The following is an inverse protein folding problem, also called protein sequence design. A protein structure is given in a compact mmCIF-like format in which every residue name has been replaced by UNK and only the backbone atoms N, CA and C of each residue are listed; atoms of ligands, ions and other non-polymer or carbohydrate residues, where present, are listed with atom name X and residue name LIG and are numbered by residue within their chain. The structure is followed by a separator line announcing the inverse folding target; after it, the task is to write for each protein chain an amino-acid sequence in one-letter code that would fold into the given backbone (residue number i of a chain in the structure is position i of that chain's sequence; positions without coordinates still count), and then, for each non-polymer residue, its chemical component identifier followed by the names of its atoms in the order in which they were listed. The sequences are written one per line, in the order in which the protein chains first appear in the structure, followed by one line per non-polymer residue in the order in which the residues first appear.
data_IF_306149915704
#
_entry.id   IF_306149915704
#
_cell.length_a   1.000
_cell.length_b   1.000
_cell.length_c   1.000
_cell.angle_alpha   90.00
_cell.angle_beta   90.00
_cell.angle_gamma   90.00
#
_symmetry.space_group_name_H-M   'P 1'
#
loop_
_entity.id
_entity.type
_entity.pdbx_description
1 polymer ?
#
# COMPACT_ATOMS: atom_id res chain seq x y z
N UNK A 1 -43.84 -30.41 9.76
CA UNK A 1 -43.74 -29.51 10.72
C UNK A 1 -41.90 -29.39 10.94
N UNK A 2 -41.26 -28.73 10.02
CA UNK A 2 -39.84 -28.55 10.09
C UNK A 2 -39.63 -27.42 10.87
N UNK A 3 -38.99 -27.36 11.86
CA UNK A 3 -38.64 -26.37 12.82
C UNK A 3 -37.57 -24.81 11.92
N UNK A 4 -38.58 -24.15 11.70
CA UNK A 4 -37.27 -23.00 11.35
C UNK A 4 -36.19 -23.27 12.40
N UNK A 5 -34.82 -23.57 11.95
CA UNK A 5 -33.78 -23.24 12.59
C UNK A 5 -33.37 -22.17 11.81
N UNK A 6 -32.56 -21.34 12.55
CA UNK A 6 -31.59 -19.86 12.38
C UNK A 6 -31.65 -19.48 11.58
N UNK A 7 -32.23 -18.16 11.23
CA UNK A 7 -32.24 -17.14 9.85
C UNK A 7 -31.29 -16.09 10.57
N UNK A 8 -30.49 -16.54 11.92
CA UNK A 8 -29.88 -15.53 12.79
C UNK A 8 -28.23 -16.07 12.63
N UNK A 9 -28.16 -17.54 11.83
CA UNK A 9 -26.75 -18.16 12.24
C UNK A 9 -25.82 -17.40 10.98
N UNK A 10 -24.39 -16.85 11.45
CA UNK A 10 -23.54 -16.71 9.61
C UNK A 10 -23.41 -17.40 9.00
N UNK A 11 -24.26 -17.30 7.84
CA UNK A 11 -23.76 -18.27 6.84
C UNK A 11 -22.08 -18.64 6.35
N UNK A 12 -21.55 -19.43 6.80
CA UNK A 12 -20.02 -20.10 6.45
C UNK A 12 -19.84 -19.62 5.08
N UNK A 13 -18.69 -18.67 5.56
CA UNK A 13 -18.01 -17.94 3.94
C UNK A 13 -18.47 -18.37 2.79
N UNK A 14 -17.65 -20.06 2.65
CA UNK A 14 -18.29 -20.75 1.41
C UNK A 14 -19.86 -20.50 0.62
N UNK A 15 -20.74 -20.36 1.50
CA UNK A 15 -22.07 -20.83 1.64
C UNK A 15 -22.40 -19.37 0.65
N UNK A 16 -21.29 -18.08 1.23
CA UNK A 16 -21.90 -16.60 0.94
C UNK A 16 -21.50 -16.58 -0.31
N UNK A 17 -20.35 -17.17 -1.00
CA UNK A 17 -19.77 -17.05 -2.51
C UNK A 17 -20.44 -17.81 -3.21
N UNK A 18 -20.96 -18.86 -2.89
CA UNK A 18 -21.93 -19.40 -3.38
C UNK A 18 -23.36 -19.06 -3.84
N UNK A 19 -24.07 -18.37 -3.15
CA UNK A 19 -25.39 -17.85 -2.96
C UNK A 19 -24.84 -16.16 -3.77
N UNK A 20 -23.49 -15.60 -3.84
CA UNK A 20 -23.23 -15.02 -4.30
C UNK A 20 -22.91 -15.28 -5.98
N UNK A 21 -22.42 -16.09 -6.72
CA UNK A 21 -22.51 -17.06 -7.60
C UNK A 21 -23.33 -16.88 -8.06
N UNK A 22 -24.53 -17.32 -7.45
CA UNK A 22 -25.74 -18.10 -8.25
C UNK A 22 -26.90 -16.71 -8.44
N UNK A 23 -26.55 -15.80 -7.06
CA UNK A 23 -27.87 -14.70 -7.62
C UNK A 23 -26.84 -13.85 -9.29
N UNK A 24 -25.38 -14.02 -9.23
CA UNK A 24 -24.90 -13.57 -10.56
C UNK A 24 -25.36 -14.13 -11.20
N UNK A 25 -25.31 -15.86 -11.78
CA UNK A 25 -25.87 -16.32 -12.85
C UNK A 25 -26.68 -16.02 -13.00
N UNK A 26 -28.15 -15.78 -11.99
CA UNK A 26 -29.08 -16.04 -12.32
C UNK A 26 -29.50 -14.31 -12.98
N UNK A 27 -29.15 -14.04 -12.81
CA UNK A 27 -28.56 -11.84 -13.48
C UNK A 27 -28.42 -12.05 -15.05
N UNK A 28 -27.42 -12.78 -15.14
CA UNK A 28 -25.85 -12.94 -16.40
C UNK A 28 -27.70 -13.73 -17.65
N UNK A 29 -28.65 -14.74 -16.61
CA UNK A 29 -29.44 -15.57 -17.69
C UNK A 29 -30.54 -14.70 -17.76
N UNK A 30 -30.77 -13.83 -17.27
CA UNK A 30 -31.70 -12.31 -17.26
C UNK A 30 -31.82 -11.33 -18.07
N UNK A 31 -30.20 -11.11 -18.78
CA UNK A 31 -29.79 -10.25 -19.07
C UNK A 31 -29.77 -8.73 -18.40
N UNK A 32 -30.18 -9.16 -17.07
CA UNK A 32 -29.45 -7.87 -16.09
C UNK A 32 -27.94 -7.86 -15.94
N UNK A 33 -27.75 -6.73 -15.74
CA UNK A 33 -26.18 -6.37 -15.30
C UNK A 33 -25.86 -7.31 -14.15
N UNK A 34 -25.06 -7.85 -14.08
CA UNK A 34 -24.53 -8.51 -13.15
C UNK A 34 -24.65 -7.61 -11.87
N UNK A 35 -24.83 -8.10 -10.53
CA UNK A 35 -25.41 -7.04 -9.02
C UNK A 35 -24.01 -6.75 -8.87
N UNK A 36 -23.77 -5.61 -8.93
CA UNK A 36 -22.67 -4.54 -8.46
C UNK A 36 -21.88 -4.78 -7.21
N UNK A 37 -21.22 -6.11 -7.51
CA UNK A 37 -20.61 -5.92 -6.31
C UNK A 37 -20.32 -5.16 -5.38
N UNK A 38 -19.87 -4.13 -5.89
CA UNK A 38 -19.47 -2.45 -5.17
C UNK A 38 -20.39 -2.35 -4.02
N UNK A 39 -21.62 -2.36 -4.23
CA UNK A 39 -22.11 -2.54 -3.08
C UNK A 39 -22.31 -3.46 -1.90
N UNK A 40 -21.81 -4.51 -1.90
CA UNK A 40 -21.89 -5.32 -1.39
C UNK A 40 -21.07 -5.59 0.14
N UNK A 41 -19.92 -4.51 0.12
CA UNK A 41 -19.12 -4.40 0.86
C UNK A 41 -19.08 -3.16 1.80
N UNK A 42 -19.85 -1.84 1.21
CA UNK A 42 -20.41 -0.47 1.57
C UNK A 42 -21.67 -0.26 1.21
N UNK A 43 -22.30 0.74 2.37
CA UNK A 43 -23.01 1.74 1.23
C UNK A 43 -22.85 2.94 0.76
N UNK A 44 -21.15 3.08 0.83
CA UNK A 44 -20.55 3.65 -0.23
C UNK A 44 -20.46 2.94 -1.59
N UNK A 45 -20.42 3.69 -2.08
CA UNK A 45 -20.19 3.00 -3.62
C UNK A 45 -18.68 3.14 -4.01
N UNK A 46 -17.96 4.31 -3.57
CA UNK A 46 -16.61 3.97 -3.93
C UNK A 46 -15.40 3.58 -2.80
N UNK A 47 -16.48 3.49 -1.64
CA UNK A 47 -15.50 2.44 -0.66
C UNK A 47 -15.28 0.68 -1.14
N UNK A 48 -17.18 0.61 -1.59
CA UNK A 48 -16.86 -0.56 -1.90
C UNK A 48 -16.63 -1.10 -3.48
N UNK A 49 -16.19 -0.10 -3.87
CA UNK A 49 -14.83 -0.36 -5.36
C UNK A 49 -13.22 -0.36 -5.04
N UNK A 50 -12.97 0.25 -3.86
CA UNK A 50 -11.86 0.19 -3.08
C UNK A 50 -11.37 -1.40 -2.48
N UNK A 51 -12.49 -1.23 -1.84
CA UNK A 51 -12.14 -2.67 -0.77
C UNK A 51 -12.81 -3.84 -2.14
N UNK A 52 -12.95 -3.75 -3.30
CA UNK A 52 -13.45 -4.76 -4.23
C UNK A 52 -11.56 -5.05 -5.02
N UNK A 53 -11.15 -4.00 -5.67
CA UNK A 53 -9.90 -4.01 -5.48
C UNK A 53 -8.89 -4.58 -4.83
N UNK A 54 -8.94 -3.59 -3.24
CA UNK A 54 -8.42 -4.83 -2.04
C UNK A 54 -7.91 -6.11 -2.63
N UNK A 55 -9.32 -6.97 -2.48
CA UNK A 55 -9.90 -7.91 -2.29
C UNK A 55 -9.29 -8.82 -3.70
N UNK A 56 -9.55 -8.53 -4.66
CA UNK A 56 -8.81 -8.70 -6.12
C UNK A 56 -7.08 -8.74 -5.92
N UNK A 57 -6.72 -7.90 -5.24
CA UNK A 57 -4.93 -7.72 -5.41
C UNK A 57 -4.47 -8.56 -4.26
N UNK A 58 -5.17 -9.17 -2.84
CA UNK A 58 -5.10 -9.71 -1.46
C UNK A 58 -5.17 -10.98 -1.54
N UNK A 59 -6.18 -11.41 -2.44
CA UNK A 59 -6.82 -12.67 -2.38
C UNK A 59 -5.55 -13.57 -2.90
N UNK A 60 -5.02 -14.09 -3.53
CA UNK A 60 -4.02 -15.10 -4.45
C UNK A 60 -2.99 -14.98 -3.62
N UNK A 61 -2.69 -13.53 -2.88
CA UNK A 61 -1.07 -13.42 -2.32
C UNK A 61 -0.87 -14.03 -0.79
N UNK A 62 -2.25 -13.82 -0.04
CA UNK A 62 -2.37 -14.00 1.06
C UNK A 62 -2.76 -15.75 1.40
N UNK A 63 -3.75 -16.00 0.67
CA UNK A 63 -4.73 -17.02 0.69
C UNK A 63 -3.20 -18.05 0.36
N UNK A 64 -2.41 -18.09 -0.61
CA UNK A 64 -1.23 -19.24 -1.14
C UNK A 64 -0.73 -18.97 0.28
N UNK A 65 0.09 -17.56 0.71
CA UNK A 65 1.13 -17.41 1.58
C UNK A 65 0.54 -17.94 3.30
N UNK A 66 -0.72 -18.12 3.89
CA UNK A 66 -1.44 -18.31 4.83
C UNK A 66 -1.31 -20.08 4.95
N UNK A 67 -1.44 -20.58 3.93
CA UNK A 67 -1.07 -22.09 3.61
C UNK A 67 0.17 -22.76 3.20
N UNK A 68 1.12 -21.74 3.34
CA UNK A 68 2.74 -22.35 3.30
C UNK A 68 2.67 -22.71 1.44
N UNK A 69 2.23 -22.61 0.81
CA UNK A 69 1.99 -22.62 -1.01
C UNK A 69 2.43 -21.01 -1.81
N UNK A 70 2.62 -19.91 -1.15
CA UNK A 70 2.93 -18.96 -2.03
C UNK A 70 4.28 -19.42 -2.51
N UNK A 71 4.91 -19.84 -2.30
CA UNK A 71 6.35 -19.91 -3.59
C UNK A 71 6.02 -21.42 -4.36
N UNK A 72 4.87 -22.08 -4.46
CA UNK A 72 4.56 -23.16 -4.99
C UNK A 72 3.45 -22.22 -5.97
N UNK A 73 2.81 -21.41 -5.68
CA UNK A 73 1.50 -20.58 -6.85
C UNK A 73 2.01 -19.73 -7.28
N UNK A 74 2.31 -19.13 -6.71
CA UNK A 74 3.00 -17.64 -7.29
C UNK A 74 3.73 -17.24 -8.95
N UNK A 75 3.26 -17.01 -10.09
CA UNK A 75 4.14 -17.04 -10.99
C UNK A 75 5.42 -15.99 -10.59
N UNK A 76 6.28 -16.10 -11.07
CA UNK A 76 7.52 -14.89 -11.00
C UNK A 76 7.47 -14.72 -12.28
N UNK A 77 7.06 -13.46 -12.99
CA UNK A 77 7.20 -12.59 -14.10
C UNK A 77 8.50 -11.51 -13.74
N UNK A 78 9.09 -11.31 -14.94
CA UNK A 78 10.45 -10.35 -14.85
C UNK A 78 11.53 -10.34 -15.94
N UNK A 79 11.94 -9.36 -15.96
CA UNK A 79 12.77 -8.80 -17.64
C UNK A 79 13.95 -8.90 -17.17
N UNK A 80 14.23 -9.50 -15.83
CA UNK A 80 16.11 -10.23 -15.28
C UNK A 80 16.14 -11.47 -16.29
N UNK A 81 17.23 -11.06 -17.20
CA UNK A 81 18.02 -12.41 -17.38
C UNK A 81 18.47 -13.40 -16.35
N UNK A 82 18.84 -12.93 -14.94
CA UNK A 82 18.51 -13.94 -14.06
C UNK A 82 17.96 -13.70 -13.03
N UNK A 83 16.35 -14.56 -13.83
CA UNK A 83 15.31 -14.74 -12.94
C UNK A 83 15.74 -15.21 -11.38
N UNK A 84 16.50 -16.14 -11.46
CA UNK A 84 17.36 -17.09 -9.98
C UNK A 84 17.25 -15.87 -9.20
N UNK A 85 17.76 -14.45 -9.08
CA UNK A 85 18.01 -13.52 -8.46
C UNK A 85 16.40 -12.87 -7.66
N UNK A 86 15.51 -13.14 -9.02
CA UNK A 86 14.02 -12.65 -8.67
C UNK A 86 13.39 -13.69 -7.52
N UNK A 87 13.63 -15.28 -7.84
CA UNK A 87 12.93 -15.68 -6.85
C UNK A 87 13.60 -15.91 -5.92
N UNK A 88 14.85 -15.16 -5.32
CA UNK A 88 14.82 -14.97 -3.82
C UNK A 88 14.29 -13.54 -3.11
N UNK A 89 14.14 -12.84 -3.99
CA UNK A 89 13.00 -11.80 -3.15
C UNK A 89 11.66 -11.77 -3.32
N UNK A 90 11.31 -11.83 -4.57
CA UNK A 90 9.93 -11.77 -4.53
C UNK A 90 9.20 -11.98 -4.02
N UNK A 91 8.98 -13.12 -3.38
CA UNK A 91 8.19 -13.48 -2.40
C UNK A 91 8.06 -11.84 -1.35
N UNK A 92 9.15 -12.10 -0.62
CA UNK A 92 9.30 -10.88 0.71
C UNK A 92 8.92 -9.38 0.09
N UNK A 93 9.27 -9.21 -0.84
CA UNK A 93 8.48 -8.04 -1.92
C UNK A 93 7.17 -7.86 -1.92
N UNK A 94 6.70 -9.14 -1.76
CA UNK A 94 5.02 -9.36 -2.26
C UNK A 94 4.36 -8.63 -1.30
N UNK A 95 4.92 -9.97 0.54
CA UNK A 95 3.92 -9.62 1.18
C UNK A 95 4.15 -7.96 1.64
N UNK A 96 5.55 -7.65 2.15
CA UNK A 96 5.61 -6.17 2.33
C UNK A 96 5.05 -4.87 2.39
N UNK A 97 4.90 -5.40 0.60
CA UNK A 97 4.38 -4.26 0.01
C UNK A 97 3.10 -4.21 0.20
N UNK A 98 1.97 -5.54 0.14
CA UNK A 98 0.75 -5.62 0.38
C UNK A 98 0.35 -5.80 1.89
N UNK A 99 1.13 -5.98 2.85
CA UNK A 99 0.84 -5.29 4.60
C UNK A 99 0.65 -3.94 4.26
N UNK A 100 2.22 -3.30 3.98
CA UNK A 100 2.28 -1.62 4.07
C UNK A 100 0.70 -1.02 3.44
N UNK A 101 0.46 -1.48 2.45
CA UNK A 101 -1.09 -0.50 1.95
C UNK A 101 -2.25 -1.26 2.53
N UNK A 102 -2.37 -2.32 2.98
CA UNK A 102 -4.26 -2.70 3.93
C UNK A 102 -3.67 -2.40 5.21
N UNK A 103 -2.46 -2.36 6.08
CA UNK A 103 -2.69 -2.29 7.38
C UNK A 103 -3.21 -1.52 8.18
N UNK A 104 -3.41 -0.27 7.28
CA UNK A 104 -4.09 0.98 8.32
C UNK A 104 -5.85 0.75 8.20
N UNK A 105 -6.12 0.02 7.49
CA UNK A 105 -7.51 -0.59 6.89
C UNK A 105 -7.39 -1.70 8.07
N UNK A 106 -6.56 -2.71 8.28
CA UNK A 106 -7.09 -4.03 9.32
C UNK A 106 -6.81 -3.50 10.79
N UNK A 107 -5.72 -1.76 10.68
CA UNK A 107 -5.89 -1.24 11.91
C UNK A 107 -7.50 -0.96 12.22
N UNK A 108 -7.56 -0.30 12.00
CA UNK A 108 -9.12 0.94 11.85
C UNK A 108 -10.05 0.40 11.38
N UNK A 109 -10.32 -0.36 10.57
CA UNK A 109 -11.61 -0.81 9.26
C UNK A 109 -12.78 -1.56 10.85
N UNK A 110 -13.70 -1.67 10.10
CA UNK A 110 -14.70 -1.60 10.80
C UNK A 110 -14.99 -3.04 11.63
N UNK A 111 -15.63 -3.74 12.13
CA UNK A 111 -15.44 -4.58 12.69
C UNK A 111 -16.92 -5.59 12.26
N UNK A 112 -18.00 -4.77 12.08
CA UNK A 112 -19.29 -5.64 11.89
C UNK A 112 -19.51 -5.79 10.14
N UNK A 113 -20.55 -5.97 9.83
CA UNK A 113 -21.01 -5.57 8.52
C UNK A 113 -20.04 -6.47 7.78
N UNK A 114 -20.56 -6.65 6.18
CA UNK A 114 -19.93 -6.84 4.80
C UNK A 114 -18.36 -6.74 5.18
N UNK A 115 -18.32 -5.21 5.41
CA UNK A 115 -16.80 -4.68 5.03
C UNK A 115 -15.90 -5.34 6.42
N UNK A 116 -16.43 -5.57 7.85
CA UNK A 116 -15.95 -6.06 8.86
C UNK A 116 -15.33 -7.51 8.94
N UNK A 117 -16.51 -8.12 8.23
CA UNK A 117 -16.34 -9.74 7.42
C UNK A 117 -14.96 -9.77 6.83
N UNK A 118 -14.83 -8.76 5.68
CA UNK A 118 -13.83 -9.10 5.01
C UNK A 118 -12.58 -8.73 5.68
N UNK A 119 -12.31 -7.31 6.88
CA UNK A 119 -11.26 -7.24 7.52
C UNK A 119 -10.99 -8.40 8.20
N UNK A 120 -11.84 -9.25 9.01
CA UNK A 120 -11.46 -10.07 9.94
C UNK A 120 -10.82 -11.46 8.58
N UNK A 121 -11.26 -11.70 7.21
CA UNK A 121 -10.61 -12.39 6.43
C UNK A 121 -9.14 -12.09 6.42
N UNK A 122 -8.91 -11.15 5.94
CA UNK A 122 -7.51 -10.36 5.83
C UNK A 122 -6.83 -10.25 7.15
N UNK A 123 -6.85 -9.43 8.26
CA UNK A 123 -6.49 -9.83 9.75
C UNK A 123 -5.90 -11.36 9.61
N UNK A 124 -6.93 -12.32 9.73
CA UNK A 124 -6.38 -14.13 9.78
C UNK A 124 -4.70 -13.96 9.01
N UNK A 125 -5.18 -13.51 7.63
CA UNK A 125 -4.53 -14.35 6.31
C UNK A 125 -3.25 -13.67 6.73
N UNK A 126 -2.95 -12.30 6.97
CA UNK A 126 -1.94 -11.10 6.74
C UNK A 126 -1.18 -12.00 8.15
N UNK A 127 -1.43 -12.23 9.53
CA UNK A 127 -1.06 -13.24 10.47
C UNK A 127 -0.54 -14.35 10.27
N UNK A 128 -1.15 -15.09 9.26
CA UNK A 128 -0.91 -16.67 8.77
C UNK A 128 0.40 -16.27 8.19
N UNK A 129 0.04 -15.42 7.23
CA UNK A 129 1.14 -15.25 6.08
C UNK A 129 2.28 -14.91 6.63
N UNK A 130 2.29 -13.78 8.03
CA UNK A 130 3.82 -13.34 8.67
C UNK A 130 4.70 -14.58 9.01
N UNK A 131 3.45 -15.02 9.98
CA UNK A 131 4.32 -16.14 11.14
C UNK A 131 5.06 -17.00 9.74
N UNK A 132 4.37 -17.60 8.81
CA UNK A 132 4.81 -18.24 7.46
C UNK A 132 6.31 -18.12 6.89
N UNK A 133 6.19 -16.28 6.69
CA UNK A 133 7.21 -15.87 6.32
C UNK A 133 8.31 -16.12 7.33
N UNK A 134 8.10 -16.19 8.47
CA UNK A 134 9.80 -16.32 9.21
C UNK A 134 9.69 -17.85 9.85
N UNK A 135 9.67 -18.28 9.77
CA UNK A 135 9.17 -19.81 9.94
C UNK A 135 10.31 -20.69 9.46
N UNK A 136 11.38 -20.92 9.65
CA UNK A 136 12.51 -21.67 8.80
C UNK A 136 11.92 -22.96 8.58
N UNK A 137 10.59 -23.53 8.94
CA UNK A 137 10.04 -24.83 8.53
C UNK A 137 9.38 -24.38 8.18
N UNK A 138 8.91 -23.39 7.63
CA UNK A 138 7.62 -22.94 6.71
C UNK A 138 8.30 -23.56 5.06
N UNK A 139 7.39 -24.10 4.07
CA UNK A 139 7.62 -23.82 2.77
C UNK A 139 8.24 -21.99 2.10
N UNK A 140 7.23 -21.32 2.69
CA UNK A 140 7.14 -20.28 2.37
C UNK A 140 8.44 -18.79 2.84
N UNK A 141 9.05 -19.41 3.66
CA UNK A 141 10.28 -19.20 4.61
C UNK A 141 11.11 -17.63 3.72
N UNK A 142 10.67 -16.70 4.04
CA UNK A 142 11.59 -15.03 3.09
C UNK A 142 12.65 -15.30 3.51
N UNK A 143 13.35 -14.23 2.27
CA UNK A 143 14.74 -14.07 2.03
C UNK A 143 15.04 -12.82 3.02
N UNK A 144 15.98 -12.70 4.28
CA UNK A 144 15.77 -10.85 4.72
C UNK A 144 17.44 -10.57 4.37
N UNK A 145 18.05 -11.40 3.83
CA UNK A 145 19.50 -10.83 4.02
C UNK A 145 20.51 -11.63 2.68
N UNK A 146 20.36 -12.20 2.05
CA UNK A 146 20.63 -13.12 0.96
C UNK A 146 20.61 -11.93 -0.33
N UNK A 147 21.69 -11.02 -0.60
CA UNK A 147 21.10 -10.13 -1.73
C UNK A 147 21.31 -8.80 -1.25
N UNK A 148 20.73 -7.84 -2.13
CA UNK A 148 20.61 -6.54 -1.70
C UNK A 148 18.71 -6.26 -1.20
N UNK A 149 18.40 -6.48 -2.41
CA UNK A 149 16.42 -6.15 -2.55
C UNK A 149 15.87 -6.65 -0.96
N UNK A 150 16.07 -7.38 0.24
CA UNK A 150 15.77 -7.66 1.17
C UNK A 150 15.51 -6.57 2.03
N UNK A 151 16.37 -5.48 2.09
CA UNK A 151 16.64 -4.63 3.10
C UNK A 151 15.11 -3.66 2.28
N UNK A 152 15.31 -3.54 1.30
CA UNK A 152 13.81 -3.36 1.13
C UNK A 152 12.39 -3.64 1.29
N UNK A 153 12.30 -5.21 0.91
CA UNK A 153 11.24 -5.48 1.12
C UNK A 153 10.84 -5.61 2.98
N UNK A 154 11.60 -5.78 3.26
CA UNK A 154 11.65 -6.10 4.83
C UNK A 154 11.36 -4.57 5.56
N UNK A 155 11.76 -3.14 4.71
CA UNK A 155 11.59 -1.92 5.10
C UNK A 155 9.94 -1.76 4.88
N UNK A 156 9.46 -1.84 3.64
CA UNK A 156 7.82 -2.04 3.63
C UNK A 156 7.15 -2.81 4.95
N UNK A 157 7.44 -3.90 5.01
CA UNK A 157 7.14 -5.07 6.01
C UNK A 157 6.72 -4.10 6.90
N UNK A 158 7.84 -3.81 7.53
CA UNK A 158 8.21 -2.89 9.07
C UNK A 158 7.13 -2.03 9.00
N UNK A 159 7.14 -0.71 7.83
CA UNK A 159 6.50 0.22 7.63
C UNK A 159 4.73 -0.68 7.75
N UNK A 160 4.39 -1.54 7.56
CA UNK A 160 3.10 -1.95 7.54
C UNK A 160 2.57 -2.35 9.13
N UNK A 161 3.74 -2.79 9.74
CA UNK A 161 3.48 -3.27 10.95
C UNK A 161 3.36 -1.95 12.31
N UNK A 162 4.06 -1.13 11.65
CA UNK A 162 4.32 0.25 12.37
C UNK A 162 2.65 1.11 12.37
N UNK A 163 2.25 0.77 11.24
CA UNK A 163 0.94 1.15 10.66
C UNK A 163 -0.55 0.35 11.52
N UNK A 164 -0.01 -0.85 11.76
CA UNK A 164 -1.03 -1.60 12.36
C UNK A 164 -0.22 -2.09 13.86
N UNK A 165 0.03 -1.49 14.67
CA UNK A 165 0.76 -1.69 16.20
C UNK A 165 -0.29 -2.79 16.92
N UNK A 166 -1.39 -2.34 17.13
CA UNK A 166 -2.45 -3.48 17.72
C UNK A 166 -2.57 -4.79 17.20
N UNK A 167 -3.21 -4.16 15.74
CA UNK A 167 -3.97 -4.93 14.75
C UNK A 167 -2.93 -6.42 14.28
N UNK A 168 -1.82 -5.95 13.93
CA UNK A 168 -1.11 -6.77 13.14
C UNK A 168 0.38 -7.29 14.29
N UNK A 169 1.04 -6.08 14.46
CA UNK A 169 2.44 -6.62 15.65
C UNK A 169 1.71 -7.09 16.70
N UNK A 170 0.83 -6.57 17.71
CA UNK A 170 0.10 -6.82 18.70
C UNK A 170 -0.40 -8.23 18.92
N UNK A 171 -1.00 -8.69 17.45
CA UNK A 171 -1.38 -9.96 17.57
C UNK A 171 -0.61 -11.06 16.99
N UNK A 172 0.35 -10.59 16.46
CA UNK A 172 1.57 -11.48 16.26
C UNK A 172 1.92 -12.58 17.77
N UNK A 173 2.05 -14.02 17.77
CA UNK A 173 2.63 -14.83 18.95
C UNK A 173 4.01 -14.28 19.00
N UNK A 174 4.25 -14.67 20.43
CA UNK A 174 5.71 -13.99 20.87
C UNK A 174 6.84 -14.90 20.18
N UNK A 175 6.78 -15.96 19.48
CA UNK A 175 7.64 -16.67 18.89
C UNK A 175 7.68 -16.22 17.00
N UNK A 176 6.79 -15.40 17.01
CA UNK A 176 6.93 -14.84 15.36
C UNK A 176 6.87 -13.35 15.35
N UNK A 177 6.78 -12.71 16.40
CA UNK A 177 7.57 -11.40 16.69
C UNK A 177 9.45 -11.58 17.16
N UNK A 178 9.83 -12.64 18.03
CA UNK A 178 10.97 -12.75 18.03
C UNK A 178 11.71 -12.87 16.95
N UNK A 179 11.35 -13.94 16.30
CA UNK A 179 12.11 -14.51 14.53
C UNK A 179 11.40 -13.10 14.25
N UNK A 180 10.79 -12.44 13.94
CA UNK A 180 10.64 -11.17 12.62
C UNK A 180 11.71 -9.84 13.33
N UNK A 181 12.21 -10.29 14.78
CA UNK A 181 13.18 -8.99 15.28
C UNK A 181 14.38 -9.71 14.74
N UNK A 182 14.61 -10.33 14.63
CA UNK A 182 16.03 -11.45 14.80
C UNK A 182 15.74 -11.01 13.02
N UNK A 183 14.99 -11.48 12.03
CA UNK A 183 15.26 -11.23 10.20
C UNK A 183 15.12 -10.01 9.94
N UNK A 184 13.85 -8.95 10.76
CA UNK A 184 14.92 -7.57 11.04
C UNK A 184 16.03 -6.79 11.00
N UNK A 185 16.56 -7.43 11.97
CA UNK A 185 18.66 -7.60 12.49
C UNK A 185 19.30 -7.83 11.36
N UNK A 186 18.62 -8.89 10.81
CA UNK A 186 19.54 -9.41 9.79
C UNK A 186 19.95 -8.49 8.46
N UNK A 187 19.07 -7.86 8.05
CA UNK A 187 18.58 -6.60 6.94
C UNK A 187 20.05 -6.00 7.45
N UNK A 188 20.61 -5.73 8.32
CA UNK A 188 21.88 -4.99 8.47
C UNK A 188 22.91 -5.29 7.84
N UNK A 189 23.47 -6.63 7.30
CA UNK A 189 24.35 -6.72 6.83
C UNK A 189 24.29 -5.97 5.31
N UNK A 190 23.09 -5.39 4.92
CA UNK A 190 22.80 -4.64 3.54
C UNK A 190 22.95 -3.22 3.67
N UNK A 191 23.96 -2.99 2.71
CA UNK A 191 24.15 -1.80 2.77
C UNK A 191 23.39 -1.00 1.61
N UNK A 192 22.43 0.21 2.13
CA UNK A 192 21.85 1.05 1.55
C UNK A 192 23.02 1.69 0.24
N UNK A 193 22.23 1.94 -0.50
CA UNK A 193 22.83 2.94 -1.98
C UNK A 193 22.38 4.42 -1.27
N UNK A 194 23.20 5.24 -1.82
CA UNK A 194 22.96 6.96 -1.76
C UNK A 194 21.85 7.65 -2.48
N UNK A 195 20.29 7.27 -1.76
CA UNK A 195 19.65 7.12 -2.61
C UNK A 195 18.57 7.44 -1.61
N UNK A 196 16.98 6.99 -2.23
CA UNK A 196 15.98 6.53 -1.33
C UNK A 196 16.12 5.10 -0.63
N UNK A 197 16.84 4.23 -0.94
CA UNK A 197 17.55 3.22 -0.16
C UNK A 197 17.86 3.48 1.50
N UNK A 198 18.52 4.77 1.75
CA UNK A 198 18.38 5.00 2.80
C UNK A 198 17.46 5.09 3.76
N UNK A 199 16.27 5.63 3.88
CA UNK A 199 14.70 5.25 4.20
C UNK A 199 14.42 4.00 4.21
N UNK A 200 14.65 2.72 3.27
CA UNK A 200 14.46 1.32 3.99
C UNK A 200 15.84 0.94 5.10
N UNK A 201 17.02 1.25 5.50
CA UNK A 201 17.49 1.38 6.35
C UNK A 201 16.79 1.98 7.42
N UNK A 202 16.65 3.37 7.39
CA UNK A 202 15.82 3.64 8.26
C UNK A 202 14.84 3.26 8.78
N UNK A 203 13.49 3.25 7.96
CA UNK A 203 12.33 2.41 8.51
C UNK A 203 12.63 1.23 9.08
N UNK A 204 13.76 0.19 8.72
CA UNK A 204 13.53 -1.01 9.57
C UNK A 204 14.19 -0.67 10.88
N UNK A 205 15.11 0.43 11.30
CA UNK A 205 15.60 0.78 12.68
C UNK A 205 14.40 1.38 13.52
N UNK A 206 13.56 2.31 12.56
CA UNK A 206 12.68 2.73 13.23
C UNK A 206 11.39 2.18 13.90
N UNK A 207 11.34 0.31 13.20
CA UNK A 207 10.65 -0.44 13.76
C UNK A 207 11.42 -1.30 14.74
N UNK A 208 12.47 -1.51 14.72
CA UNK A 208 13.24 -2.23 15.80
C UNK A 208 12.99 -0.94 17.16
N UNK A 209 12.88 0.15 17.10
CA UNK A 209 13.37 0.94 17.97
C UNK A 209 11.86 0.87 18.48
N UNK A 210 10.56 0.76 17.95
CA UNK A 210 9.48 0.80 18.65
C UNK A 210 9.50 -0.28 18.95
N UNK A 211 9.57 -1.75 18.78
CA UNK A 211 9.41 -2.68 19.20
C UNK A 211 10.37 -3.63 20.49
N UNK A 212 11.85 -2.90 20.42
CA UNK A 212 12.91 -3.20 20.82
C UNK A 212 13.01 -2.20 21.97
N UNK A 213 12.97 -1.26 21.53
CA UNK A 213 13.59 0.05 22.65
C UNK A 213 15.08 0.20 21.80
N UNK A 214 15.74 -0.47 20.93
CA UNK A 214 17.15 -0.70 20.27
C UNK A 214 16.99 -0.48 18.85
N UNK A 215 17.88 0.55 18.50
CA UNK A 215 18.25 0.76 16.94
C UNK A 215 19.89 0.85 16.60
N UNK A 216 19.95 1.18 15.36
CA UNK A 216 21.37 1.46 14.60
C UNK A 216 20.57 3.22 14.41
N UNK A 217 21.13 4.11 15.43
CA UNK A 217 20.69 5.57 15.02
C UNK A 217 20.97 5.88 14.02
N UNK A 218 22.50 5.97 13.87
CA UNK A 218 23.23 6.36 13.01
C UNK A 218 22.70 6.12 11.31
N UNK A 219 21.96 5.38 11.25
CA UNK A 219 21.19 4.92 9.54
C UNK A 219 20.33 5.85 9.84
N UNK A 220 19.42 6.08 10.45
CA UNK A 220 18.29 7.06 10.50
C UNK A 220 18.75 8.63 10.74
N UNK A 221 19.48 8.91 11.55
CA UNK A 221 20.46 10.03 11.41
C UNK A 221 21.05 10.37 9.64
N UNK A 222 21.93 9.45 9.47
CA UNK A 222 22.38 9.78 8.01
C UNK A 222 21.05 9.96 6.75
N UNK A 223 20.37 9.25 7.18
CA UNK A 223 19.12 9.13 6.38
C UNK A 223 18.28 10.41 5.42
N UNK A 224 18.37 10.66 7.12
CA UNK A 224 17.74 12.31 7.12
C UNK A 224 18.30 13.42 7.10
N UNK A 225 19.88 13.32 7.34
CA UNK A 225 20.71 14.40 6.71
C UNK A 225 20.99 14.43 5.33
N UNK A 226 21.22 13.03 4.45
CA UNK A 226 21.40 13.56 3.33
C UNK A 226 19.95 13.62 2.53
N UNK A 227 18.52 13.49 2.71
CA UNK A 227 17.69 13.57 2.18
C UNK A 227 17.71 15.76 2.52
N UNK A 228 17.65 15.85 3.42
CA UNK A 228 17.65 17.61 3.91
C UNK A 228 18.73 18.13 2.99
N UNK A 229 19.65 17.49 2.78
CA UNK A 229 20.64 18.50 1.55
C UNK A 229 20.17 18.27 0.09
N UNK A 230 19.26 16.86 -0.06
CA UNK A 230 18.94 16.62 -1.18
C UNK A 230 17.45 17.10 -1.66
N UNK A 231 17.21 18.26 -0.88
CA UNK A 231 15.71 18.53 -0.62
C UNK A 231 15.88 19.60 -2.09
N UNK A 232 15.40 19.88 -3.14
CA UNK A 232 15.32 20.12 -4.86
C UNK A 232 14.48 21.55 -4.39
N UNK A 233 13.60 21.94 -3.71
CA UNK A 233 12.63 23.00 -3.31
C UNK A 233 11.09 22.48 -4.08
N UNK A 234 10.18 23.18 -3.70
CA UNK A 234 8.68 22.94 -3.88
C UNK A 234 7.95 21.38 -3.30
N UNK A 235 8.79 21.08 -2.25
CA UNK A 235 8.10 19.95 -1.72
C UNK A 235 8.97 18.52 -2.09
N UNK A 236 10.16 19.00 -3.17
CA UNK A 236 10.68 17.55 -4.20
C UNK A 236 11.88 17.33 -3.39
N UNK A 237 12.24 15.95 -3.38
CA UNK A 237 13.27 15.38 -2.87
C UNK A 237 14.55 14.81 -4.21
N UNK A 238 15.35 14.81 -4.43
CA UNK A 238 16.32 13.76 -5.08
C UNK A 238 16.18 12.64 -4.72
N UNK A 239 16.32 11.91 -5.41
CA UNK A 239 16.34 10.28 -5.33
C UNK A 239 18.20 9.58 -5.99
N UNK A 240 18.74 10.85 -4.51
CA UNK A 240 20.16 10.99 -4.18
C UNK A 240 20.62 12.06 -4.88
N UNK A 241 21.84 12.54 -4.85
CA UNK A 241 22.29 13.84 -4.67
C UNK A 241 21.41 14.71 -6.57
N UNK A 242 21.24 13.82 -7.65
CA UNK A 242 21.15 14.38 -8.82
C UNK A 242 19.15 14.04 -8.67
N UNK A 243 18.57 15.41 -8.91
CA UNK A 243 17.09 15.16 -9.09
C UNK A 243 16.46 14.26 -10.38
N UNK A 244 15.06 13.35 -10.30
CA UNK A 244 15.06 12.81 -11.31
C UNK A 244 13.30 13.03 -11.12
N UNK A 245 12.85 13.16 -12.12
CA UNK A 245 11.23 13.59 -12.11
C UNK A 245 10.52 11.77 -12.22
N UNK A 246 10.15 12.02 -10.71
CA UNK A 246 9.22 10.24 -10.90
C UNK A 246 8.78 10.02 -9.74
N UNK A 247 8.52 9.33 -8.96
CA UNK A 247 7.19 9.00 -8.09
C UNK A 247 7.86 8.56 -6.93
N UNK A 248 9.53 8.59 -6.34
CA UNK A 248 10.12 7.74 -5.35
C UNK A 248 9.29 8.64 -4.12
N UNK A 249 9.35 10.13 -4.33
CA UNK A 249 8.48 10.98 -3.33
C UNK A 249 7.68 10.34 -2.89
N UNK A 250 7.02 9.65 -3.51
CA UNK A 250 5.36 9.19 -2.84
C UNK A 250 5.69 7.40 -2.85
N UNK A 251 6.24 6.65 -3.47
CA UNK A 251 6.78 5.17 -2.92
C UNK A 251 7.53 5.25 -1.84
N UNK A 252 8.33 5.90 -1.57
CA UNK A 252 9.06 5.88 -0.14
C UNK A 252 9.78 7.17 0.53
N UNK A 253 10.26 7.75 -0.12
CA UNK A 253 11.38 8.93 0.47
C UNK A 253 10.15 9.70 1.41
N UNK A 254 8.88 10.16 1.38
CA UNK A 254 8.07 11.06 1.86
C UNK A 254 7.05 10.43 3.02
N UNK A 255 6.77 9.62 2.27
CA UNK A 255 6.04 8.42 3.65
C UNK A 255 6.77 7.78 4.69
N UNK A 256 7.88 7.13 4.22
CA UNK A 256 8.46 6.65 5.26
C UNK A 256 8.99 7.96 6.29
N UNK A 257 9.82 8.89 5.53
CA UNK A 257 10.54 9.74 6.51
C UNK A 257 9.10 10.48 7.30
N UNK A 258 7.89 10.64 7.01
CA UNK A 258 6.87 10.94 7.77
C UNK A 258 6.90 9.89 9.07
N UNK A 259 6.91 8.65 8.84
CA UNK A 259 6.78 7.68 9.84
C UNK A 259 7.92 8.02 10.62
N UNK A 260 9.22 7.75 10.02
CA UNK A 260 10.62 7.74 10.75
C UNK A 260 10.05 8.99 11.85
N UNK A 261 9.91 10.10 11.93
CA UNK A 261 10.02 11.30 12.13
C UNK A 261 8.53 11.17 13.55
N UNK A 262 7.92 10.90 13.60
CA UNK A 262 6.80 10.24 14.12
C UNK A 262 6.74 9.52 15.25
N UNK A 263 7.92 8.54 14.72
CA UNK A 263 8.40 7.40 15.75
C UNK A 263 9.36 8.19 16.65
N UNK A 264 10.15 9.29 16.35
CA UNK A 264 11.42 9.71 16.90
C UNK A 264 10.55 10.96 17.68
N UNK A 265 9.09 11.85 17.69
CA UNK A 265 8.65 12.73 18.47
C UNK A 265 7.77 11.52 19.60
N UNK A 266 7.38 10.17 18.94
CA UNK A 266 6.97 9.55 20.00
C UNK A 266 7.55 9.58 21.17
N UNK A 267 8.83 8.97 20.99
CA UNK A 267 10.05 8.46 21.95
C UNK A 267 10.92 9.77 22.42
N UNK A 268 10.63 10.69 22.00
CA UNK A 268 11.64 12.55 22.36
C UNK A 268 12.83 12.40 21.88
N UNK A 269 13.03 11.83 20.78
CA UNK A 269 14.36 11.58 19.93
C UNK A 269 14.97 12.64 19.17
N UNK A 270 16.04 13.49 19.54
CA UNK A 270 16.38 14.58 18.73
C UNK A 270 16.23 14.78 17.20
N UNK A 271 15.90 15.58 16.92
CA UNK A 271 15.71 15.83 15.35
C UNK A 271 14.10 15.80 15.10
N UNK A 272 13.63 15.25 15.74
CA UNK A 272 11.85 15.34 15.27
C UNK A 272 11.13 16.92 15.10
N UNK A 273 11.74 17.54 15.28
CA UNK A 273 11.59 18.82 15.47
C UNK A 273 11.56 19.02 13.56
N UNK A 274 11.97 18.50 13.22
CA UNK A 274 11.79 18.55 11.32
C UNK A 274 11.05 18.18 10.95
N UNK A 275 10.25 17.28 11.80
CA UNK A 275 8.70 17.14 11.12
C UNK A 275 7.43 18.09 10.90
N UNK A 276 7.87 19.25 11.41
CA UNK A 276 7.03 20.32 10.98
C UNK A 276 7.01 21.06 9.57
N UNK A 277 8.75 20.86 9.39
CA UNK A 277 8.80 21.19 8.18
C UNK A 277 8.49 19.67 6.94
N UNK A 278 8.87 18.82 7.17
CA UNK A 278 8.12 17.64 6.26
C UNK A 278 6.57 17.44 6.23
N UNK A 279 6.16 17.97 7.65
CA UNK A 279 4.63 18.08 7.36
C UNK A 279 3.95 18.92 5.85
N UNK A 280 4.82 20.37 6.39
CA UNK A 280 4.46 21.42 5.31
C UNK A 280 4.85 20.68 3.62
N UNK A 281 5.88 19.99 3.58
CA UNK A 281 6.45 19.72 2.19
C UNK A 281 5.52 18.68 2.03
N UNK A 282 5.14 17.70 2.80
CA UNK A 282 4.52 16.30 2.49
C UNK A 282 2.56 16.62 2.33
N UNK A 283 2.46 17.95 3.26
CA UNK A 283 1.04 18.63 2.20
C UNK A 283 1.02 19.25 1.00
N UNK A 284 2.40 19.79 0.56
CA UNK A 284 2.65 20.57 -0.70
C UNK A 284 2.49 19.04 -1.81
N UNK A 285 3.16 18.30 -1.44
CA UNK A 285 3.20 17.42 -1.91
C UNK A 285 2.37 16.25 -2.73
N UNK A 286 1.11 16.48 -1.96
CA UNK A 286 0.07 15.36 -2.20
C UNK A 286 -0.76 16.94 -2.87
N UNK A 287 -0.91 17.76 -2.85
CA UNK A 287 -1.80 18.95 -3.48
C UNK A 287 -1.11 18.42 -5.29
N UNK A 288 0.16 18.51 -5.12
CA UNK A 288 1.13 17.75 -6.98
C UNK A 288 0.27 16.87 -7.32
N UNK A 289 0.69 15.52 -6.72
CA UNK A 289 -0.08 14.55 -7.04
C UNK A 289 -1.51 14.50 -7.03
N UNK A 290 -2.49 15.22 -6.54
CA UNK A 290 -3.53 15.43 -7.17
C UNK A 290 -3.75 15.92 -8.52
N UNK A 291 -3.11 16.68 -8.37
CA UNK A 291 -3.08 17.66 -9.67
C UNK A 291 -2.72 16.67 -11.22
N UNK A 292 -1.89 15.56 -10.79
CA UNK A 292 -1.29 15.22 -11.51
C UNK A 292 -2.20 14.29 -12.33
N UNK A 293 -3.69 13.56 -11.97
CA UNK A 293 -4.40 13.28 -12.65
C UNK A 293 -5.37 13.47 -13.17
N UNK A 294 -5.24 12.97 -14.37
CA UNK A 294 -6.08 13.64 -15.17
C UNK A 294 -7.60 13.40 -15.32
N UNK A 295 -8.34 14.23 -16.01
CA UNK A 295 -9.83 13.93 -15.84
C UNK A 295 -10.67 12.45 -16.24
N UNK A 296 -9.56 11.61 -16.30
CA UNK A 296 -9.72 10.37 -17.24
C UNK A 296 -9.64 9.30 -15.90
N UNK A 297 -9.03 9.84 -15.28
CA UNK A 297 -8.06 9.22 -13.95
C UNK A 297 -6.38 8.24 -15.04
N UNK A 298 -6.28 8.91 -15.77
CA UNK A 298 -4.77 8.23 -16.02
C UNK A 298 -3.28 10.12 -15.45
N UNK A 299 -2.26 9.50 -15.74
CA UNK A 299 -1.48 10.61 -14.90
C UNK A 299 0.41 10.60 -16.06
N UNK A 300 0.85 11.15 -15.14
CA UNK A 300 2.45 11.79 -16.38
C UNK A 300 2.97 9.76 -16.01
N UNK A 301 3.49 9.28 -16.87
CA UNK A 301 4.54 7.95 -17.33
C UNK A 301 6.03 8.66 -17.10
N UNK A 302 6.61 8.84 -16.40
CA UNK A 302 7.46 9.85 -15.60
C UNK A 302 8.73 8.83 -15.31
N UNK A 303 9.26 8.62 -15.23
CA UNK A 303 10.86 8.33 -14.57
C UNK A 303 10.52 6.49 -14.63
N UNK A 304 11.21 5.82 -13.31
CA UNK A 304 11.07 4.70 -13.01
C UNK A 304 10.24 4.13 -12.11
N UNK A 305 9.60 2.59 -12.61
CA UNK A 305 9.06 1.76 -10.83
C UNK A 305 7.68 2.39 -11.61
N UNK A 306 7.21 2.39 -13.09
CA UNK A 306 5.78 2.74 -12.87
C UNK A 306 4.99 1.45 -13.19
N UNK A 307 5.37 0.48 -13.43
CA UNK A 307 4.70 -0.91 -12.98
C UNK A 307 3.96 -1.17 -11.55
N UNK A 308 4.63 -0.22 -10.83
CA UNK A 308 4.20 0.05 -9.35
C UNK A 308 1.90 0.78 -9.16
N UNK A 309 1.54 1.46 -10.80
CA UNK A 309 0.32 1.19 -10.72
C UNK A 309 0.03 2.64 -9.97
N UNK A 310 -1.07 2.71 -9.56
CA UNK A 310 -1.70 3.93 -8.54
C UNK A 310 -0.92 3.75 -7.04
N UNK A 311 0.05 2.77 -7.19
CA UNK A 311 0.97 3.12 -5.89
C UNK A 311 1.65 4.71 -5.89
N UNK A 312 1.75 4.72 -6.97
CA UNK A 312 2.01 6.14 -7.50
C UNK A 312 1.52 7.34 -6.62
N UNK A 313 0.53 6.97 -6.25
CA UNK A 313 -0.34 7.72 -5.35
C UNK A 313 -0.67 7.89 -3.58
N UNK A 314 0.69 6.58 -3.14
CA UNK A 314 0.60 6.40 -1.59
C UNK A 314 0.47 7.76 -0.88
N UNK A 315 1.65 8.33 -1.28
CA UNK A 315 1.63 9.59 -0.54
C UNK A 315 0.29 10.89 -0.29
N UNK A 316 -0.55 10.51 -1.63
CA UNK A 316 -1.44 11.41 -1.26
C UNK A 316 -2.89 10.71 -0.38
N UNK A 317 -2.55 9.43 -0.84
CA UNK A 317 -3.56 8.64 -0.08
C UNK A 317 -3.25 8.61 1.45
N UNK A 318 -2.02 8.56 1.77
CA UNK A 318 -1.31 8.48 3.37
C UNK A 318 -2.14 10.39 3.85
N UNK A 319 -1.36 10.97 2.95
CA UNK A 319 -1.75 12.36 3.74
C UNK A 319 -3.46 12.07 3.93
N UNK A 320 -4.29 11.88 3.35
CA UNK A 320 -5.95 11.78 3.34
C UNK A 320 -5.95 11.39 4.59
N UNK A 321 -5.32 10.00 5.00
CA UNK A 321 -5.19 9.18 6.12
C UNK A 321 -4.93 10.06 7.28
N UNK A 322 -4.16 10.90 7.07
CA UNK A 322 -3.33 11.32 8.25
C UNK A 322 -3.89 12.55 8.51
N UNK A 323 -5.39 13.21 7.75
CA UNK A 323 -5.49 14.07 8.10
C UNK A 323 -4.36 15.90 7.29
N UNK A 324 -4.01 15.76 6.76
CA UNK A 324 -2.64 16.28 6.34
C UNK A 324 -3.35 17.04 4.38
N UNK A 325 -3.95 16.91 4.22
CA UNK A 325 -4.68 17.21 3.08
C UNK A 325 -4.67 19.03 3.36
N UNK A 326 -4.10 19.80 2.42
CA UNK A 326 -4.07 21.48 2.80
C UNK A 326 -5.64 21.45 2.44
N UNK A 327 -6.28 22.90 2.59
CA UNK A 327 -7.44 23.35 2.84
C UNK A 327 -7.46 23.94 1.16
N UNK A 328 -6.98 23.76 0.50
CA UNK A 328 -7.45 23.97 -1.39
C UNK A 328 -8.16 22.33 -1.47
N UNK A 329 -7.64 21.23 -1.01
CA UNK A 329 -8.25 20.18 -1.23
C UNK A 329 -8.91 19.86 -0.48
N UNK A 330 -10.37 19.68 -0.85
CA UNK A 330 -11.33 18.79 -0.48
C UNK A 330 -10.89 17.33 -0.08
N UNK A 331 -11.43 16.27 1.18
CA UNK A 331 -10.79 15.09 1.11
C UNK A 331 -11.60 13.99 0.47
N UNK A 332 -13.32 14.11 -0.15
CA UNK A 332 -14.26 13.61 -1.12
C UNK A 332 -13.36 13.97 -2.39
N UNK A 333 -13.09 15.39 -3.29
CA UNK A 333 -12.04 15.72 -3.79
C UNK A 333 -10.97 14.58 -4.50
N UNK A 334 -10.08 14.06 -3.58
CA UNK A 334 -8.76 13.35 -3.07
C UNK A 334 -9.63 12.20 -3.39
N UNK A 335 -10.76 11.61 -2.54
CA UNK A 335 -11.38 10.21 -3.01
C UNK A 335 -11.85 10.37 -4.21
N UNK A 336 -12.55 11.08 -5.09
CA UNK A 336 -12.72 10.41 -6.37
C UNK A 336 -11.54 10.57 -7.03
N UNK A 337 -10.88 11.29 -6.93
CA UNK A 337 -9.43 11.49 -8.33
C UNK A 337 -8.66 9.80 -7.69
N UNK A 338 -8.30 9.83 -6.50
CA UNK A 338 -8.00 7.87 -6.16
C UNK A 338 -8.71 6.80 -7.19
N UNK A 339 -9.84 7.65 -6.74
CA UNK A 339 -10.69 5.93 -7.17
C UNK A 339 -10.78 6.04 -8.67
N UNK A 340 -10.74 7.34 -9.29
CA UNK A 340 -10.96 6.72 -11.12
C UNK A 340 -9.54 6.29 -11.52
N UNK A 341 -8.18 6.58 -10.69
CA UNK A 341 -7.22 6.10 -11.06
C UNK A 341 -7.04 4.20 -10.50
N UNK A 342 -7.43 4.30 -9.55
CA UNK A 342 -7.56 2.77 -9.33
C UNK A 342 -8.51 2.13 -10.12
N UNK A 343 -9.52 2.60 -10.50
CA UNK A 343 -10.84 1.91 -11.13
C UNK A 343 -10.28 1.82 -12.26
N UNK A 344 -9.71 2.88 -12.95
CA UNK A 344 -8.92 2.33 -14.57
C UNK A 344 -8.25 1.42 -14.61
N UNK A 345 -7.09 1.19 -13.51
CA UNK A 345 -6.21 0.42 -13.61
C UNK A 345 -6.46 -0.96 -13.25
N UNK A 346 -6.77 -1.37 -11.96
CA UNK A 346 -7.82 -2.44 -11.99
C UNK A 346 -8.45 -3.14 -12.89
N UNK A 347 -9.01 -2.49 -13.13
CA UNK A 347 -10.04 -3.00 -14.77
C UNK A 347 -9.85 -3.25 -15.93
N UNK A 348 -8.55 -3.06 -16.33
CA UNK A 348 -7.72 -2.90 -17.65
C UNK A 348 -7.47 -4.42 -18.07
N UNK A 349 -8.07 -4.70 -19.10
CA UNK A 349 -7.50 -6.45 -19.61
C UNK A 349 -6.48 -6.47 -19.15
N UNK A 350 -6.32 -8.33 -18.74
CA UNK A 350 -5.28 -9.06 -18.62
C UNK A 350 -3.94 -8.12 -17.12
N UNK A 351 -4.51 -7.36 -16.52
CA UNK A 351 -4.03 -6.91 -15.23
C UNK A 351 -3.61 -7.93 -14.33
N UNK A 352 -4.47 -8.95 -14.17
CA UNK A 352 -4.31 -10.08 -13.77
C UNK A 352 -4.29 -11.55 -14.46
N UNK A 353 -3.44 -12.18 -14.54
CA UNK A 353 -3.71 -13.62 -15.46
C UNK A 353 -4.59 -14.53 -14.50
N UNK A 354 -5.36 -15.78 -15.52
CA UNK A 354 -6.09 -16.35 -15.49
C UNK A 354 -6.44 -17.19 -13.94
N UNK A 355 -5.42 -17.00 -12.73
CA UNK A 355 -5.39 -17.10 -11.75
C UNK A 355 -5.23 -15.98 -10.70
N UNK A 356 -5.81 -14.83 -10.96
CA UNK A 356 -6.02 -14.04 -10.13
C UNK A 356 -4.41 -13.41 -9.86
N UNK A 357 -3.56 -13.79 -10.34
CA UNK A 357 -1.87 -13.05 -10.37
C UNK A 357 -1.85 -11.51 -10.93
N UNK A 358 -1.48 -10.48 -10.27
CA UNK A 358 -1.22 -9.64 -11.05
C UNK A 358 0.37 -9.57 -12.17
N UNK A 359 0.15 -9.34 -13.19
CA UNK A 359 0.94 -9.04 -14.70
C UNK A 359 1.75 -8.12 -14.63
N UNK A 360 2.87 -7.89 -15.09
CA UNK A 360 3.55 -6.43 -15.09
C UNK A 360 3.08 -5.61 -16.38
N UNK A 361 2.79 -4.57 -15.72
CA UNK A 361 2.11 -3.49 -16.68
C UNK A 361 1.87 -2.15 -15.87
N UNK A 362 1.07 -0.90 -16.41
CA UNK A 362 0.59 0.30 -16.09
C UNK A 362 -1.15 0.04 -16.49
N UNK A 363 -1.48 -0.79 -17.55
CA UNK A 363 -2.54 -1.00 -18.28
C UNK A 363 -2.74 -1.81 -18.97
N UNK A 364 -3.09 -3.16 -18.34
CA UNK A 364 -3.09 -4.26 -19.18
C UNK A 364 -1.75 -5.35 -18.61
N UNK A 365 -1.95 -5.90 -19.42
CA UNK A 365 0.22 -6.94 -19.40
C UNK A 365 0.91 -6.37 -20.36
N UNK A 366 1.88 -5.34 -19.99
CA UNK A 366 2.97 -4.89 -20.57
C UNK A 366 4.06 -5.15 -20.00
N UNK A 367 5.02 -6.51 -20.12
CA UNK A 367 5.73 -6.22 -19.77
C UNK A 367 7.37 -5.59 -19.63
N UNK A 368 7.37 -4.64 -21.02
CA UNK A 368 8.56 -4.03 -21.00
C UNK A 368 8.60 -2.99 -20.33
N UNK A 369 7.72 -2.73 -19.79
CA UNK A 369 7.82 -1.51 -18.76
C UNK A 369 8.61 -2.01 -17.72
N UNK A 370 8.31 -2.76 -17.25
CA UNK A 370 9.48 -3.21 -16.08
C UNK A 370 10.74 -3.36 -16.42
N UNK A 371 11.40 -2.91 -15.25
CA UNK A 371 12.70 -2.36 -15.33
C UNK A 371 13.39 -4.23 -14.90
N UNK A 372 14.48 -3.92 -15.09
CA UNK A 372 15.29 -5.43 -14.43
C UNK A 372 15.12 -5.89 -13.10
N UNK A 373 14.59 -5.07 -11.88
CA UNK A 373 14.54 -4.97 -11.21
C UNK A 373 12.93 -5.58 -10.22
N UNK A 374 12.42 -5.16 -11.14
CA UNK A 374 10.90 -5.52 -11.56
C UNK A 374 10.64 -7.16 -11.63
N UNK A 375 9.92 -7.71 -10.46
CA UNK A 375 8.81 -8.78 -11.10
C UNK A 375 7.71 -8.68 -10.41
N UNK A 376 7.02 -10.35 -10.39
CA UNK A 376 5.43 -9.85 -9.70
C UNK A 376 5.81 -9.50 -8.39
N UNK A 377 6.18 -9.86 -7.42
CA UNK A 377 6.09 -8.93 -5.92
C UNK A 377 6.28 -7.44 -6.05
N UNK A 378 6.94 -7.06 -6.98
CA UNK A 378 6.48 -5.80 -7.00
C UNK A 378 5.56 -4.82 -7.39
N UNK A 379 4.82 -5.44 -7.74
CA UNK A 379 3.37 -5.33 -8.42
C UNK A 379 2.50 -4.67 -7.18
N UNK A 380 2.97 -5.43 -6.18
CA UNK A 380 2.04 -5.16 -4.64
C UNK A 380 1.91 -4.18 -4.19
N UNK A 381 2.94 -3.27 -4.55
CA UNK A 381 3.30 -2.07 -3.75
C UNK A 381 1.41 -0.78 -4.72
N UNK A 382 0.90 -1.02 -5.30
CA UNK A 382 -0.10 -0.45 -5.91
C UNK A 382 -1.34 -0.57 -4.38
N UNK A 383 -0.86 -1.33 -3.60
CA UNK A 383 -1.66 -1.38 -2.46
C UNK A 383 -1.80 -0.15 -1.55
N UNK A 384 -0.57 0.60 -1.90
CA UNK A 384 -0.12 1.68 -0.92
C UNK A 384 -1.47 2.63 -1.45
N UNK A 385 -1.86 2.74 -2.62
CA UNK A 385 -3.17 3.83 -2.33
C UNK A 385 -4.30 2.96 -1.54
N UNK A 386 -4.22 1.89 -0.94
CA UNK A 386 -5.55 1.95 -0.07
C UNK A 386 -5.21 2.53 1.41
N UNK A 387 -4.21 2.99 1.74
CA UNK A 387 -4.28 3.70 2.96
C UNK A 387 -5.58 4.19 3.83
N UNK A 388 -6.13 4.85 2.75
CA UNK A 388 -7.40 5.89 3.19
C UNK A 388 -8.64 5.17 3.69
N UNK A 389 -7.94 3.69 3.58
CA UNK A 389 -9.56 2.70 3.85
C UNK A 389 -9.69 2.51 5.35
N UNK A 390 -8.25 2.91 5.91
CA UNK A 390 -8.10 2.94 7.18
C UNK A 390 -9.13 4.04 7.37
N UNK A 391 -9.60 5.21 7.47
CA UNK A 391 -10.49 6.33 7.38
C UNK A 391 -11.82 4.97 7.90
N UNK A 392 -12.73 5.99 9.01
CA UNK A 392 -13.69 5.46 9.22
C UNK A 392 -15.07 5.87 7.98
N UNK A 393 -16.22 5.69 8.38
CA UNK A 393 -16.98 5.59 7.04
C UNK A 393 -17.32 6.96 7.30
N UNK A 394 -17.77 7.14 8.55
CA UNK A 394 -18.67 8.87 8.54
C UNK A 394 -16.96 10.08 8.09
N UNK A 395 -15.80 9.78 8.31
CA UNK A 395 -14.95 10.69 7.84
C UNK A 395 -15.33 11.76 6.34
N UNK A 396 -15.41 12.93 6.60
CA UNK A 396 -15.20 13.27 5.11
C UNK A 396 -14.87 13.41 3.83
N UNK A 397 -13.63 12.05 4.16
CA UNK A 397 -13.10 11.34 2.64
C UNK A 397 -14.37 10.36 2.05
N UNK A 398 -15.05 9.55 2.98
CA UNK A 398 -16.26 8.88 2.55
C UNK A 398 -17.44 9.66 2.31
N UNK A 399 -17.58 10.29 3.39
CA UNK A 399 -19.10 10.46 3.93
C UNK A 399 -19.63 11.62 3.07
N UNK A 400 -18.43 12.72 2.62
CA UNK A 400 -19.09 13.73 2.10
C UNK A 400 -19.64 13.58 0.36
N UNK A 401 -19.89 14.36 -0.23
CA UNK A 401 -20.27 13.90 -1.85
C UNK A 401 -19.41 13.74 -2.68
N UNK A 402 -19.42 13.20 -3.93
CA UNK A 402 -18.50 13.17 -4.79
C UNK A 402 -18.17 14.59 -5.39
N UNK A 403 -16.90 15.01 -5.06
CA UNK A 403 -16.40 16.05 -6.27
C UNK A 403 -15.51 15.92 -7.15
N UNK A 404 -15.59 16.33 -8.25
CA UNK A 404 -14.46 16.46 -8.84
C UNK A 404 -13.08 17.39 -8.78
N UNK A 405 -12.01 16.29 -8.84
CA UNK A 405 -10.44 16.89 -8.57
C UNK A 405 -10.13 17.82 -9.45
N UNK A 406 -9.14 18.62 -8.54
CA UNK A 406 -8.81 20.11 -9.61
C UNK A 406 -8.23 19.84 -11.11
N UNK A 407 -7.86 18.90 -11.74
CA UNK A 407 -7.50 18.42 -12.90
C UNK A 407 -9.30 18.22 -13.71
N UNK A 408 -9.58 18.26 -13.14
CA UNK A 408 -11.15 17.42 -13.94
C UNK A 408 -12.39 18.62 -13.70
N UNK A 409 -12.08 19.45 -12.79
CA UNK A 409 -12.29 21.27 -12.19
C UNK A 409 -12.08 21.81 -13.46
N UNK A 410 -10.79 22.14 -14.03
CA UNK A 410 -10.24 23.05 -15.20
C UNK A 410 -11.14 22.27 -16.35
N UNK A 411 -10.75 21.13 -16.75
CA UNK A 411 -11.65 20.50 -18.19
C UNK A 411 -12.94 20.90 -17.77
N UNK A 412 -13.54 20.75 -16.82
CA UNK A 412 -15.30 21.01 -17.10
C UNK A 412 -15.40 22.83 -17.10
N UNK A 413 -14.18 23.19 -17.43
CA UNK A 413 -14.46 25.12 -17.57
C UNK A 413 -14.71 25.54 -15.54
N UNK A 414 -14.70 24.82 -14.52
CA UNK A 414 -14.57 25.71 -13.58
C UNK A 414 -13.65 25.94 -12.70
N UNK A 415 -13.66 27.19 -12.24
CA UNK A 415 -12.92 28.25 -11.28
C UNK A 415 -12.04 27.16 -10.30
N UNK A 416 -10.83 27.33 -10.40
CA UNK A 416 -9.89 26.65 -9.54
C UNK A 416 -8.55 27.68 -8.74
N UNK A 417 -7.97 27.28 -7.36
CA UNK A 417 -6.89 28.28 -7.03
C UNK A 417 -6.23 28.37 -7.79
N UNK A 418 -5.24 29.38 -8.20
CA UNK A 418 -4.04 29.36 -8.97
C UNK A 418 -2.72 28.47 -7.84
N UNK A 419 -1.82 27.44 -8.49
CA UNK A 419 -1.01 26.87 -7.90
C UNK A 419 0.38 27.65 -7.52
N UNK A 420 0.62 27.80 -6.82
CA UNK A 420 1.91 28.28 -5.87
C UNK A 420 2.62 27.59 -5.27
N UNK A 421 3.95 27.88 -5.65
CA UNK A 421 5.46 26.60 -5.00
C UNK A 421 5.07 27.12 -3.27
N UNK A 422 5.58 26.32 -2.61
CA UNK A 422 5.43 25.83 -1.18
C UNK A 422 6.65 27.43 -1.08
N UNK A 423 6.07 28.18 -0.35
CA UNK A 423 6.80 29.69 0.49
C UNK A 423 7.62 29.14 1.87
N UNK A 424 8.80 29.94 1.60
CA UNK A 424 9.35 29.22 3.21
C UNK A 424 9.94 28.12 3.04
N UNK A 425 10.51 27.15 2.29
CA UNK A 425 10.97 25.78 2.13
C UNK A 425 12.54 25.26 3.43
#
# INVERSE_FOLDING_TARGET
MAKNRDVDAPLPYADYYYVEALVRYSKLLKGEPAVDILTFYSENPQRAKWLSALDRVSTPLLGAMSEGQLKAKMPVESNNTDIASRYKCTYLEALGRLIEGIAPWIENGPQDGPEGLLRAKYHRLALESISNGVNPESPDYLNFNDGRQPLVDAAFLAHGLLRAPEQLWGKLGAETQQRLIAEMKSTRVIKPSESNWLFFSAMVEAFLYEVTGEWEFDRVEYALSRHKEWFKGDAQYGDGENFHLDYYNSFVIQPMMMQVLDIMKKHGVQGYEFLDVQTRRYTRYAEQLERFISPEGTYPIVGRSIAYRFGAFQALSDAAYRHLLSEKLHPAQVRCALTAVIDRQINAPQTFDGNGWLQIDIYGHQPSIGERYISTGSLYLCSAAFIALGLPSDDPFWADPDEPWTNKKVWMGLEIPIDKALSNQ
#
